data_IF_175575589146
#
_entry.id   IF_175575589146
#
_cell.length_a   1.000
_cell.length_b   1.000
_cell.length_c   1.000
_cell.angle_alpha   90.00
_cell.angle_beta   90.00
_cell.angle_gamma   90.00
#
_symmetry.space_group_name_H-M   'P 1'
#
loop_
_entity.id
_entity.type
_entity.pdbx_description
1 polymer ?
#
# COMPACT_ATOMS: atom_id res chain seq x y z
N UNK A 1 10.67 11.34 3.15
CA UNK A 1 12.60 12.00 2.59
C UNK A 1 11.49 12.68 1.96
N UNK A 2 11.89 13.86 0.97
CA UNK A 2 11.54 14.69 0.08
C UNK A 2 12.43 14.25 -1.64
N UNK A 3 11.50 14.97 -2.20
CA UNK A 3 11.57 14.83 -4.18
C UNK A 3 13.53 14.98 -4.04
N UNK A 4 14.22 15.85 -3.38
CA UNK A 4 15.45 15.85 -4.30
C UNK A 4 16.44 15.37 -3.29
N UNK A 5 16.15 14.57 -2.30
CA UNK A 5 16.81 13.30 -1.62
C UNK A 5 16.10 12.12 -2.23
N UNK A 6 15.41 11.85 -2.72
CA UNK A 6 15.10 10.69 -4.24
C UNK A 6 15.84 11.18 -5.18
N UNK A 7 15.64 11.88 -6.00
CA UNK A 7 16.53 12.54 -6.75
C UNK A 7 18.23 11.94 -6.82
N UNK A 8 18.59 12.32 -6.00
CA UNK A 8 20.02 12.23 -5.31
C UNK A 8 20.22 11.01 -5.46
N UNK A 9 19.72 10.15 -4.38
CA UNK A 9 19.22 8.61 -4.66
C UNK A 9 19.74 7.73 -5.81
N UNK A 10 18.78 8.28 -6.93
CA UNK A 10 18.58 7.90 -8.37
C UNK A 10 19.91 8.24 -9.31
N UNK A 11 20.55 9.28 -8.91
CA UNK A 11 21.62 10.11 -9.36
C UNK A 11 22.78 8.97 -9.03
N UNK A 12 22.79 9.01 -8.01
CA UNK A 12 23.95 7.75 -7.01
C UNK A 12 23.82 6.13 -7.67
N UNK A 13 22.77 6.53 -8.20
CA UNK A 13 22.11 4.47 -8.52
C UNK A 13 22.00 3.64 -7.62
N UNK A 14 21.32 4.38 -6.28
CA UNK A 14 20.92 3.88 -5.37
C UNK A 14 19.73 3.52 -5.25
N UNK A 15 19.03 3.68 -6.08
CA UNK A 15 17.64 3.85 -6.64
C UNK A 15 17.16 3.38 -7.76
N UNK A 16 16.84 2.35 -8.03
CA UNK A 16 16.45 1.88 -9.64
C UNK A 16 14.37 1.53 -9.32
N UNK A 17 14.46 0.89 -8.52
CA UNK A 17 12.55 1.10 -8.53
C UNK A 17 12.13 1.41 -7.07
N UNK A 18 10.90 1.89 -6.96
CA UNK A 18 9.58 2.33 -5.88
C UNK A 18 8.63 1.29 -5.64
N UNK A 19 8.65 0.53 -4.88
CA UNK A 19 7.34 -0.35 -4.63
C UNK A 19 5.92 1.23 -4.17
N UNK A 20 5.20 0.96 -4.53
CA UNK A 20 4.29 1.97 -4.01
C UNK A 20 2.47 1.25 -3.83
N UNK A 21 2.07 1.21 -3.00
CA UNK A 21 0.68 0.79 -2.42
C UNK A 21 -0.01 1.01 -1.40
N UNK A 22 -0.99 0.71 -1.16
CA UNK A 22 -2.01 1.16 0.12
C UNK A 22 -2.65 -0.22 0.78
N UNK A 23 -2.72 0.21 1.67
CA UNK A 23 -3.33 -1.41 2.77
C UNK A 23 -4.76 -1.61 1.95
N UNK A 24 -4.94 -2.60 2.32
CA UNK A 24 -6.53 -3.19 1.44
C UNK A 24 -7.21 -3.47 2.65
N UNK A 25 -8.13 -4.16 2.58
CA UNK A 25 -9.39 -4.61 3.89
C UNK A 25 -8.46 -5.01 5.08
N UNK A 26 -8.15 -6.08 4.61
CA UNK A 26 -7.11 -6.88 5.77
C UNK A 26 -6.04 -6.46 5.90
N UNK A 27 -5.74 -5.07 5.41
CA UNK A 27 -4.32 -4.87 6.14
C UNK A 27 -3.12 -5.28 5.08
N UNK A 28 -3.52 -6.08 4.17
CA UNK A 28 -2.06 -6.40 2.81
C UNK A 28 -1.85 -5.23 2.69
N UNK A 29 -0.66 -4.63 2.38
CA UNK A 29 0.09 -3.94 1.59
C UNK A 29 -0.16 -3.96 0.09
N UNK A 30 -1.33 -3.62 -0.71
CA UNK A 30 -1.29 -3.82 -2.39
C UNK A 30 -0.69 -2.74 -2.97
N UNK A 31 -0.09 -3.07 -4.30
CA UNK A 31 0.48 -2.25 -5.11
C UNK A 31 1.25 -2.40 -6.45
N UNK A 32 2.34 -1.76 -6.71
CA UNK A 32 2.97 -1.74 -7.89
C UNK A 32 4.39 -1.31 -7.43
N UNK A 33 5.21 -2.30 -8.45
CA UNK A 33 6.77 -1.66 -8.65
C UNK A 33 6.98 -0.98 -9.65
N UNK A 34 7.40 -0.07 -9.71
CA UNK A 34 8.05 1.18 -11.11
C UNK A 34 9.12 2.06 -11.05
N UNK A 35 9.44 1.75 -12.17
CA UNK A 35 11.02 2.49 -12.49
C UNK A 35 10.56 3.81 -11.56
N UNK A 36 12.10 3.82 -10.83
CA UNK A 36 12.19 5.25 -10.31
C UNK A 36 11.75 6.74 -10.93
N UNK A 37 12.52 6.64 -11.84
CA UNK A 37 12.31 7.46 -13.27
C UNK A 37 10.75 7.91 -13.05
N UNK A 38 10.18 6.70 -13.64
CA UNK A 38 8.32 6.90 -13.98
C UNK A 38 7.78 7.37 -11.98
N UNK A 39 8.41 6.79 -11.39
CA UNK A 39 8.11 7.45 -10.30
C UNK A 39 7.98 9.21 -9.82
N UNK A 40 9.16 9.37 -10.22
CA UNK A 40 9.59 10.67 -10.09
C UNK A 40 8.53 11.56 -10.87
N UNK A 41 8.49 11.22 -12.90
CA UNK A 41 7.70 11.72 -13.45
C UNK A 41 5.90 11.93 -13.45
N UNK A 42 5.76 10.88 -12.55
CA UNK A 42 3.85 10.65 -12.03
C UNK A 42 3.65 11.27 -10.79
N UNK A 43 4.63 11.24 -9.88
CA UNK A 43 4.26 11.03 -8.19
C UNK A 43 3.35 12.41 -7.77
N UNK A 44 3.24 13.30 -8.69
CA UNK A 44 1.93 14.53 -8.42
C UNK A 44 1.00 14.35 -8.73
N UNK A 45 0.80 13.79 -10.09
CA UNK A 45 -0.62 13.27 -10.05
C UNK A 45 -1.07 11.92 -10.21
N UNK A 46 -0.58 11.10 -9.68
CA UNK A 46 -0.38 9.84 -8.60
C UNK A 46 -0.30 8.52 -9.70
N UNK A 47 -0.49 7.48 -9.09
CA UNK A 47 -0.81 5.70 -10.16
C UNK A 47 -2.48 5.90 -9.98
N UNK A 48 -2.43 5.08 -11.19
CA UNK A 48 -4.18 4.55 -11.17
C UNK A 48 -3.68 2.92 -10.88
N UNK A 49 -4.89 2.73 -10.03
CA UNK A 49 -5.15 1.49 -9.26
C UNK A 49 -6.70 1.07 -9.69
N UNK A 50 -6.93 -0.55 -9.77
CA UNK A 50 -8.12 -0.41 -9.59
C UNK A 50 -8.70 -0.94 -8.33
N UNK A 51 -9.93 -0.72 -8.13
CA UNK A 51 -10.79 -0.36 -6.84
C UNK A 51 -10.72 -2.39 -6.96
N UNK A 52 -10.59 -2.99 -7.52
CA UNK A 52 -10.97 -4.14 -6.72
C UNK A 52 -9.73 -4.43 -5.60
N UNK A 53 -9.10 -3.76 -5.29
CA UNK A 53 -8.18 -3.68 -4.14
C UNK A 53 -9.19 -3.81 -2.86
N UNK A 54 -10.29 -3.57 -2.96
CA UNK A 54 -11.39 -3.09 -1.71
C UNK A 54 -12.07 -4.73 -1.74
N UNK A 55 -11.72 -5.72 -2.93
CA UNK A 55 -12.62 -6.64 -3.16
C UNK A 55 -12.12 -7.91 -3.33
N UNK A 56 -10.95 -8.23 -2.86
CA UNK A 56 -9.75 -9.19 -2.70
C UNK A 56 -9.83 -9.77 -1.12
N UNK A 57 -9.91 -10.81 -0.76
CA UNK A 57 -9.48 -11.46 0.56
C UNK A 57 -7.74 -11.61 0.60
N UNK A 58 -7.27 -12.10 1.77
CA UNK A 58 -5.93 -12.52 1.69
C UNK A 58 -5.40 -13.82 0.79
N UNK A 59 -6.45 -14.71 -0.06
CA UNK A 59 -5.79 -15.63 -0.77
C UNK A 59 -5.90 -15.11 -2.29
N UNK A 60 -6.52 -13.98 -2.37
CA UNK A 60 -6.42 -13.17 -3.64
C UNK A 60 -7.88 -13.83 -4.72
N UNK A 61 -8.72 -13.87 -3.58
CA UNK A 61 -10.17 -14.18 -4.41
C UNK A 61 -10.66 -13.21 -4.13
N UNK A 62 -11.74 -12.85 -5.56
CA UNK A 62 -12.62 -11.90 -5.37
C UNK A 62 -13.48 -11.81 -5.39
N UNK A 63 -14.16 -11.12 -3.88
CA UNK A 63 -15.09 -11.66 -3.24
C UNK A 63 -16.14 -9.91 -4.01
N UNK A 64 -16.79 -10.25 -5.50
CA UNK A 64 -17.43 -8.77 -5.49
C UNK A 64 -18.87 -9.04 -5.52
N UNK A 65 -19.45 -10.56 -4.71
CA UNK A 65 -20.87 -10.45 -5.02
C UNK A 65 -21.17 -9.63 -3.45
N UNK A 66 -22.29 -8.19 -3.56
CA UNK A 66 -22.86 -7.41 -2.40
C UNK A 66 -22.06 -6.68 -2.33
N UNK A 67 -20.54 -6.47 -2.89
CA UNK A 67 -19.48 -5.07 -2.91
C UNK A 67 -20.23 -3.78 -3.55
N UNK A 68 -20.46 -3.14 -2.68
CA UNK A 68 -21.13 -1.50 -3.14
C UNK A 68 -20.25 -0.67 -3.92
N UNK A 69 -18.64 -0.82 -3.61
CA UNK A 69 -17.83 -0.24 -3.69
C UNK A 69 -16.99 -0.56 -4.89
N UNK A 70 -16.78 -1.59 -5.04
CA UNK A 70 -16.23 -2.66 -6.31
C UNK A 70 -16.95 -3.72 -6.85
N UNK A 71 -17.48 -3.94 -8.20
CA UNK A 71 -18.41 -5.02 -8.34
C UNK A 71 -18.05 -4.76 -9.88
N UNK A 72 -18.94 -6.06 -10.16
CA UNK A 72 -19.14 -5.95 -11.84
C UNK A 72 -19.77 -5.18 -12.57
N UNK A 73 -21.00 -4.30 -11.56
CA UNK A 73 -22.01 -3.37 -12.27
C UNK A 73 -21.22 -2.17 -12.49
N UNK A 74 -20.34 -1.59 -11.70
CA UNK A 74 -19.41 -0.76 -11.85
C UNK A 74 -18.05 -0.37 -12.97
N UNK A 75 -18.22 -1.88 -13.30
CA UNK A 75 -16.58 -2.53 -14.07
C UNK A 75 -15.88 -2.01 -13.22
N UNK A 76 -15.58 -1.91 -12.19
CA UNK A 76 -13.90 -1.83 -11.29
C UNK A 76 -13.23 -0.63 -11.70
N UNK A 77 -13.71 0.15 -11.66
CA UNK A 77 -13.05 1.45 -12.14
C UNK A 77 -11.70 2.08 -11.42
N UNK A 78 -11.12 2.67 -11.64
CA UNK A 78 -9.48 3.29 -11.57
C UNK A 78 -9.97 3.93 -10.26
N UNK A 79 -8.72 3.73 -9.38
CA UNK A 79 -8.74 4.74 -8.35
C UNK A 79 -7.24 5.34 -8.42
N UNK A 80 -6.98 6.44 -7.68
CA UNK A 80 -5.52 7.17 -7.53
C UNK A 80 -4.62 6.96 -6.76
N UNK A 81 -4.00 6.02 -6.55
CA UNK A 81 -2.82 6.16 -5.55
C UNK A 81 -1.93 7.55 -5.58
N UNK A 82 -2.06 8.23 -4.32
CA UNK A 82 -0.94 9.12 -4.08
C UNK A 82 0.04 8.98 -3.13
N UNK A 83 1.55 9.10 -3.29
CA UNK A 83 2.40 8.71 -2.13
C UNK A 83 2.65 9.71 -1.65
N UNK A 84 2.66 9.45 -0.36
CA UNK A 84 2.91 9.72 1.32
C UNK A 84 4.58 9.68 0.90
N UNK A 85 5.25 10.36 0.98
CA UNK A 85 6.41 10.87 1.04
C UNK A 85 7.12 10.49 2.37
N UNK A 86 6.37 10.86 3.36
CA UNK A 86 6.49 10.76 4.99
C UNK A 86 7.57 9.87 4.95
N UNK A 87 6.34 8.58 4.34
CA UNK A 87 6.62 7.14 4.53
C UNK A 87 8.05 6.78 3.64
N UNK A 88 8.35 6.89 2.89
CA UNK A 88 9.16 7.14 1.52
C UNK A 88 10.62 6.43 2.56
N UNK A 89 11.02 4.95 2.40
CA UNK A 89 12.18 4.56 2.93
C UNK A 89 12.41 3.45 2.06
N UNK A 90 13.95 3.01 1.75
CA UNK A 90 14.91 2.16 1.28
C UNK A 90 13.94 0.86 1.99
N UNK A 91 14.00 -0.41 1.03
CA UNK A 91 13.71 -1.67 1.47
C UNK A 91 15.06 -2.03 1.96
N UNK A 92 15.01 -2.80 3.68
CA UNK A 92 16.42 -3.22 3.62
C UNK A 92 16.45 -4.42 3.19
N UNK A 93 15.68 -5.00 2.35
CA UNK A 93 16.55 -6.42 2.19
C UNK A 93 16.31 -6.53 0.55
N UNK A 94 16.15 -5.41 0.04
CA UNK A 94 16.10 -5.44 -1.61
C UNK A 94 17.15 -4.17 -2.16
N UNK A 95 18.09 -4.24 -2.83
CA UNK A 95 19.03 -3.82 -3.34
C UNK A 95 18.55 -2.59 -4.33
N UNK A 96 19.14 -1.36 -4.36
CA UNK A 96 18.06 -0.31 -5.16
C UNK A 96 16.56 -0.27 -4.99
N UNK A 97 15.99 -0.61 -4.42
CA UNK A 97 14.60 -0.45 -3.81
C UNK A 97 13.81 0.48 -2.87
N UNK A 98 13.53 1.30 -2.79
CA UNK A 98 12.40 1.82 -1.94
C UNK A 98 11.10 1.15 -1.89
N UNK A 99 10.40 1.82 -0.90
CA UNK A 99 8.57 1.52 -0.66
C UNK A 99 8.34 3.06 -0.35
N UNK A 100 6.72 3.20 -0.93
CA UNK A 100 6.52 4.27 0.09
C UNK A 100 4.80 3.92 -0.17
N UNK A 101 3.90 4.22 1.28
CA UNK A 101 2.57 3.80 0.89
C UNK A 101 1.70 5.14 0.51
N UNK A 102 1.11 4.94 -0.30
CA UNK A 102 0.15 6.24 -0.91
C UNK A 102 -1.45 5.97 -0.24
N UNK A 103 -1.88 7.26 -0.11
CA UNK A 103 -3.43 7.71 -0.18
C UNK A 103 -3.89 7.38 -1.31
N UNK A 104 -5.61 7.07 -1.09
CA UNK A 104 -6.64 6.36 -1.88
C UNK A 104 -7.44 7.55 -2.37
N UNK A 105 -7.35 8.06 -3.83
CA UNK A 105 -8.39 9.03 -4.26
C UNK A 105 -9.06 8.51 -5.36
N UNK A 106 -10.58 8.68 -5.53
CA UNK A 106 -11.38 8.58 -6.64
C UNK A 106 -10.69 9.61 -7.57
N UNK A 107 -11.07 9.37 -9.04
CA UNK A 107 -10.73 10.28 -10.16
C UNK A 107 -11.24 11.29 -10.13
N UNK A 108 -12.22 11.51 -9.32
CA UNK A 108 -12.81 13.10 -8.90
C UNK A 108 -12.02 13.76 -8.45
N UNK A 109 -10.90 13.68 -7.55
CA UNK A 109 -10.11 14.03 -6.39
C UNK A 109 -10.65 14.27 -5.37
N UNK A 110 -11.66 13.11 -4.70
CA UNK A 110 -12.28 13.04 -3.36
C UNK A 110 -11.39 11.80 -2.72
N UNK A 111 -11.29 11.53 -1.75
CA UNK A 111 -10.88 10.71 -0.96
C UNK A 111 -11.46 9.35 -0.78
N UNK A 112 -10.85 7.81 -1.03
CA UNK A 112 -11.73 6.96 -1.05
C UNK A 112 -11.68 6.67 0.70
N UNK A 113 -13.40 6.88 1.35
CA UNK A 113 -13.60 7.25 2.63
C UNK A 113 -13.46 5.91 3.00
N UNK A 114 -13.40 5.16 2.39
CA UNK A 114 -13.61 3.00 3.00
C UNK A 114 -12.03 2.83 2.93
N UNK A 115 -11.29 3.50 2.11
CA UNK A 115 -9.88 3.26 2.76
C UNK A 115 -9.16 2.97 4.30
N UNK A 116 -8.46 1.90 4.75
CA UNK A 116 -8.18 1.42 6.12
C UNK A 116 -7.45 2.29 6.44
N UNK A 117 -6.20 3.25 5.63
CA UNK A 117 -5.71 4.24 5.80
C UNK A 117 -5.81 5.75 6.26
N UNK A 118 -7.19 6.07 5.20
CA UNK A 118 -8.10 7.35 5.41
C UNK A 118 -8.90 7.09 6.74
N UNK A 119 -9.24 5.98 7.14
CA UNK A 119 -10.33 5.35 8.38
C UNK A 119 -9.22 6.45 9.48
N UNK A 120 -8.22 6.20 9.37
CA UNK A 120 -7.08 5.82 10.68
C UNK A 120 -7.11 7.24 10.84
N UNK A 121 -6.58 7.98 9.68
CA UNK A 121 -5.68 9.23 9.97
C UNK A 121 -7.51 10.19 10.14
N UNK A 122 -8.25 10.37 9.88
CA UNK A 122 -9.50 11.17 10.23
C UNK A 122 -9.72 10.81 11.67
N UNK A 123 -9.62 9.71 11.84
CA UNK A 123 -9.27 9.23 13.95
C UNK A 123 -8.63 9.79 14.58
N UNK A 124 -7.32 10.11 13.68
CA UNK A 124 -6.17 10.57 15.02
C UNK A 124 -6.25 12.44 14.64
N UNK A 125 -6.81 12.53 13.63
CA UNK A 125 -7.21 14.29 13.20
C UNK A 125 -8.43 14.20 14.43
N UNK A 126 -9.08 13.52 14.29
CA UNK A 126 -9.86 13.41 15.22
C UNK A 126 -9.58 13.60 16.94
N UNK A 127 -8.84 12.99 17.19
CA UNK A 127 -8.41 12.74 18.08
C UNK A 127 -7.45 13.93 19.05
N UNK A 128 -6.80 14.32 18.10
CA UNK A 128 -5.88 15.46 18.47
C UNK A 128 -6.46 16.72 18.08
N UNK A 129 -7.81 17.23 18.00
CA UNK A 129 -8.93 18.16 17.49
C UNK A 129 -9.50 18.22 19.30
N UNK A 130 -9.51 16.80 19.78
CA UNK A 130 -9.98 16.64 21.50
C UNK A 130 -8.66 17.02 22.31
N UNK A 131 -7.47 17.51 21.91
CA UNK A 131 -6.56 17.26 22.85
C UNK A 131 -5.68 16.08 22.94
N UNK A 132 -5.84 15.02 22.31
CA UNK A 132 -5.39 13.77 22.31
C UNK A 132 -4.11 13.46 21.52
N UNK A 133 -2.76 13.00 21.81
CA UNK A 133 -2.31 12.09 21.00
C UNK A 133 -1.93 10.95 20.90
N UNK A 134 -2.66 10.52 20.06
CA UNK A 134 -2.80 8.82 20.01
C UNK A 134 -1.27 8.17 19.20
N UNK A 135 -1.18 7.08 20.27
CA UNK A 135 0.02 6.77 20.43
C UNK A 135 -0.66 4.25 20.39
N UNK A 136 -0.25 4.39 19.39
CA UNK A 136 -0.56 2.64 18.15
C UNK A 136 1.17 1.97 18.15
N UNK A 137 1.50 0.71 18.85
CA UNK A 137 2.13 0.00 18.37
C UNK A 137 1.95 -1.54 17.94
N UNK A 138 2.38 -2.13 16.84
CA UNK A 138 2.57 -3.64 16.10
C UNK A 138 2.92 -4.44 17.26
N UNK A 139 2.58 -5.18 17.82
CA UNK A 139 2.75 -6.40 18.36
C UNK A 139 2.48 -7.60 17.05
N UNK A 140 4.06 -8.39 16.92
CA UNK A 140 4.19 -9.42 16.14
C UNK A 140 4.76 -10.55 16.55
N UNK A 141 3.65 -11.21 16.45
CA UNK A 141 3.84 -12.84 16.79
C UNK A 141 3.91 -14.26 15.62
N UNK A 142 5.14 -14.78 16.49
CA UNK A 142 5.43 -15.47 14.81
C UNK A 142 5.71 -16.83 15.70
N UNK A 143 6.18 -18.11 15.15
CA UNK A 143 6.80 -18.93 15.02
C UNK A 143 7.55 -19.99 14.40
N UNK A 144 8.61 -20.73 14.51
CA UNK A 144 9.81 -21.11 13.97
C UNK A 144 8.98 -22.42 14.04
N UNK A 145 9.20 -23.17 12.41
CA UNK A 145 9.09 -24.39 12.14
C UNK A 145 10.24 -24.68 11.24
N UNK A 146 10.82 -26.50 11.96
CA UNK A 146 11.90 -27.32 11.29
C UNK A 146 11.16 -27.87 9.76
N UNK A 147 10.95 -27.09 8.93
CA UNK A 147 10.22 -27.56 7.72
C UNK A 147 11.13 -26.28 6.59
N UNK A 148 10.65 -27.25 5.11
CA UNK A 148 11.22 -26.54 4.12
C UNK A 148 10.22 -26.44 3.24
N UNK A 149 10.29 -25.99 2.35
CA UNK A 149 8.94 -26.01 0.70
C UNK A 149 8.89 -27.52 0.95
N UNK A 150 9.56 -28.10 0.51
CA UNK A 150 9.22 -29.68 0.14
C UNK A 150 8.56 -30.26 1.39
N UNK A 151 8.74 -30.44 2.72
CA UNK A 151 8.43 -31.29 4.01
C UNK A 151 7.00 -30.51 3.85
N UNK A 152 6.84 -29.23 3.57
CA UNK A 152 5.51 -28.33 3.56
C UNK A 152 4.48 -28.86 3.07
N UNK A 153 5.12 -29.52 1.60
CA UNK A 153 3.62 -29.26 0.32
C UNK A 153 3.46 -31.27 0.86
N UNK A 154 4.82 -31.71 1.31
CA UNK A 154 4.48 -33.71 1.25
C UNK A 154 3.21 -33.73 2.46
N UNK A 155 3.13 -32.41 3.51
CA UNK A 155 1.87 -32.65 4.09
C UNK A 155 0.53 -31.74 4.08
N UNK A 156 0.45 -31.31 2.84
CA UNK A 156 -0.24 -30.43 2.47
C UNK A 156 -0.83 -29.10 3.36
N UNK A 157 0.42 -28.71 3.53
CA UNK A 157 0.70 -27.48 4.72
C UNK A 157 -0.02 -27.30 5.44
N UNK A 158 -0.23 -29.07 6.36
CA UNK A 158 -0.27 -28.97 7.47
C UNK A 158 0.07 -29.77 9.17
#
# INVERSE_FOLDING_TARGET
MDISAIKQLMGDGKLEYVKIGAPDMEGVYRGKRVASRFFLDSFADGFAQCDVLFGWDIAENVLTDHLKFSNWERGFADIVMKPDLATFAPVPWEENVASCICDLWTEHGEHVTISPRYVLGTLVERARALGFEPMAAAELEFRFFRENQVSLRDKDFG
#
